data_IF_989315332586
#
_entry.id   IF_989315332586
#
_cell.length_a   1.000
_cell.length_b   1.000
_cell.length_c   1.000
_cell.angle_alpha   90.00
_cell.angle_beta   90.00
_cell.angle_gamma   90.00
#
_symmetry.space_group_name_H-M   'P 1'
#
loop_
_entity.id
_entity.type
_entity.pdbx_description
1 polymer ?
#
# COMPACT_ATOMS: atom_id res chain seq x y z
N UNK A 1 -7.93 -29.70 -4.12
CA UNK A 1 -7.39 -29.30 -3.29
C UNK A 1 -8.63 -28.32 -2.78
N UNK A 2 -9.27 -27.75 -1.69
CA UNK A 2 -10.20 -27.07 -0.85
C UNK A 2 -9.57 -25.99 -1.32
N UNK A 3 -10.85 -25.27 -0.66
CA UNK A 3 -10.62 -23.46 -0.79
C UNK A 3 -10.61 -22.94 0.73
N UNK A 4 -10.17 -21.40 0.52
CA UNK A 4 -10.19 -20.47 1.69
C UNK A 4 -10.91 -19.27 1.32
N UNK A 5 -11.61 -18.44 2.09
CA UNK A 5 -12.32 -17.23 1.88
C UNK A 5 -11.55 -16.49 2.66
N UNK A 6 -11.25 -15.62 1.30
CA UNK A 6 -9.90 -14.17 2.12
C UNK A 6 -10.43 -12.97 1.74
N UNK A 7 -10.94 -12.22 2.71
CA UNK A 7 -11.29 -10.96 2.58
C UNK A 7 -10.01 -10.08 2.48
N UNK A 8 -9.92 -9.35 1.32
CA UNK A 8 -8.99 -8.58 1.06
C UNK A 8 -9.49 -7.00 2.01
N UNK A 9 -8.51 -6.21 2.68
CA UNK A 9 -9.32 -5.19 3.28
C UNK A 9 -7.68 -4.04 3.24
N UNK A 10 -8.16 -2.71 2.52
CA UNK A 10 -6.92 -2.17 2.58
C UNK A 10 -7.12 -0.81 2.39
N UNK A 11 -6.09 -0.07 3.80
CA UNK A 11 -5.61 1.25 4.11
C UNK A 11 -5.17 2.27 2.77
N UNK A 12 -6.11 3.09 2.31
CA UNK A 12 -5.39 3.95 0.59
C UNK A 12 -5.72 4.99 0.80
N UNK A 13 -5.54 6.23 1.09
CA UNK A 13 -5.63 7.56 0.40
C UNK A 13 -5.37 8.01 -1.32
N UNK A 14 -6.25 7.84 -1.87
CA UNK A 14 -6.00 8.08 -2.97
C UNK A 14 -7.25 9.30 -3.55
N UNK A 15 -6.57 9.49 -5.39
CA UNK A 15 -7.40 11.24 -5.86
C UNK A 15 -8.47 10.61 -5.86
N UNK A 16 -9.08 11.83 -5.98
CA UNK A 16 -10.65 12.06 -6.33
C UNK A 16 -10.96 11.50 -7.76
N UNK A 17 -11.80 9.78 -8.11
CA UNK A 17 -11.82 9.30 -9.32
C UNK A 17 -11.08 8.39 -9.69
N UNK A 18 -9.93 7.95 -8.79
CA UNK A 18 -8.78 7.16 -8.04
C UNK A 18 -9.84 5.79 -7.45
N UNK A 19 -9.87 4.44 -7.89
CA UNK A 19 -10.24 3.37 -7.31
C UNK A 19 -9.21 2.67 -7.21
N UNK A 20 -9.26 1.59 -6.04
CA UNK A 20 -8.13 0.34 -6.13
C UNK A 20 -8.47 -0.91 -6.28
N UNK A 21 -8.00 -1.98 -6.99
CA UNK A 21 -8.41 -3.23 -7.83
C UNK A 21 -7.67 -4.22 -6.97
N UNK A 22 -7.13 -5.46 -6.39
CA UNK A 22 -6.41 -6.13 -6.15
C UNK A 22 -6.33 -7.43 -7.61
N UNK A 23 -4.94 -7.66 -7.44
CA UNK A 23 -4.62 -8.37 -9.11
C UNK A 23 -3.42 -9.79 -8.98
N UNK A 24 -3.62 -10.68 -9.14
CA UNK A 24 -2.79 -12.08 -8.42
C UNK A 24 -2.36 -12.68 -9.41
N UNK A 25 -1.99 -14.07 -9.21
CA UNK A 25 -1.61 -15.23 -10.23
C UNK A 25 -2.39 -16.09 -10.19
N UNK A 26 -3.08 -16.15 -8.81
CA UNK A 26 -4.72 -17.36 -9.55
C UNK A 26 -5.44 -16.59 -10.21
N UNK A 27 -6.44 -17.60 -11.00
CA UNK A 27 -7.37 -17.36 -11.85
C UNK A 27 -8.73 -16.39 -11.00
N UNK A 28 -8.96 -16.51 -9.58
CA UNK A 28 -9.79 -16.01 -9.15
C UNK A 28 -9.29 -14.49 -8.78
N UNK A 29 -8.12 -14.22 -8.76
CA UNK A 29 -7.15 -13.11 -8.56
C UNK A 29 -7.16 -12.34 -9.99
N UNK A 30 -7.54 -12.87 -11.03
CA UNK A 30 -7.36 -12.25 -12.38
C UNK A 30 -5.78 -12.73 -13.26
N UNK A 31 -5.46 -13.46 -12.33
CA UNK A 31 -3.93 -14.72 -13.26
C UNK A 31 -3.07 -13.33 -14.27
N UNK A 32 -3.05 -12.12 -13.11
CA UNK A 32 -1.85 -10.86 -13.39
C UNK A 32 -2.47 -10.23 -14.88
N UNK A 33 -3.82 -10.70 -15.31
CA UNK A 33 -4.41 -9.61 -16.38
C UNK A 33 -5.25 -8.47 -15.48
N UNK A 34 -4.65 -7.07 -15.94
CA UNK A 34 -5.42 -5.92 -14.56
C UNK A 34 -6.94 -6.22 -15.13
N UNK A 35 -7.42 -6.10 -16.09
CA UNK A 35 -9.08 -6.06 -16.70
C UNK A 35 -9.68 -6.96 -15.59
N UNK A 36 -8.79 -8.14 -15.32
CA UNK A 36 -9.51 -9.59 -14.25
C UNK A 36 -9.81 -9.58 -13.14
N UNK A 37 -8.75 -7.85 -12.84
CA UNK A 37 -8.66 -7.98 -11.37
C UNK A 37 -9.84 -7.64 -10.41
N UNK A 38 -9.84 -7.66 -9.39
CA UNK A 38 -10.54 -7.48 -8.09
C UNK A 38 -11.10 -5.93 -7.44
N UNK A 39 -12.03 -5.23 -8.37
CA UNK A 39 -12.16 -4.22 -7.91
C UNK A 39 -12.59 -3.80 -6.46
N UNK A 40 -11.84 -3.46 -5.49
CA UNK A 40 -12.38 -3.10 -3.95
C UNK A 40 -13.15 -1.88 -4.10
N UNK A 41 -13.74 -1.84 -2.59
CA UNK A 41 -15.13 -0.68 -2.75
C UNK A 41 -14.79 0.03 -1.65
N UNK A 42 -14.97 0.76 -1.36
CA UNK A 42 -15.22 1.85 0.00
C UNK A 42 -16.52 2.70 0.15
N UNK A 43 -16.93 3.25 1.46
CA UNK A 43 -17.99 3.53 1.84
C UNK A 43 -17.64 5.13 2.30
N UNK A 44 -18.24 6.48 2.51
CA UNK A 44 -17.94 7.56 2.88
C UNK A 44 -17.35 7.81 4.49
N UNK A 45 -18.46 6.81 5.30
CA UNK A 45 -17.99 6.67 6.70
C UNK A 45 -16.96 5.31 6.73
N UNK A 46 -15.92 5.06 5.70
CA UNK A 46 -14.89 3.72 6.04
C UNK A 46 -13.59 4.53 5.07
N UNK A 47 -13.75 5.31 4.37
CA UNK A 47 -12.63 5.97 3.35
C UNK A 47 -11.89 6.50 4.95
N UNK A 48 -10.36 5.96 4.52
CA UNK A 48 -9.61 5.60 3.36
C UNK A 48 -9.64 3.93 3.26
N UNK A 49 -10.37 3.01 4.02
CA UNK A 49 -10.01 1.91 4.29
C UNK A 49 -11.63 1.17 2.53
N UNK A 50 -10.51 0.51 2.03
CA UNK A 50 -11.87 -0.66 0.85
C UNK A 50 -11.48 -1.48 1.25
N UNK A 51 -12.57 -2.48 0.52
CA UNK A 51 -12.58 -3.73 0.92
C UNK A 51 -13.35 -4.55 0.08
N UNK A 52 -12.98 -6.04 -0.13
CA UNK A 52 -13.85 -6.53 -1.30
C UNK A 52 -14.86 -6.93 -0.98
N UNK A 53 -16.32 -6.62 -2.20
CA UNK A 53 -17.09 -6.99 -1.58
C UNK A 53 -18.12 -8.23 -1.20
N UNK A 54 -17.10 -9.05 -1.99
CA UNK A 54 -17.72 -10.55 -1.39
C UNK A 54 -15.93 -11.04 -1.51
N UNK A 55 -15.85 -12.29 -0.08
CA UNK A 55 -14.41 -12.62 -0.30
C UNK A 55 -14.08 -13.18 -1.20
N UNK A 56 -12.81 -13.59 -1.33
CA UNK A 56 -12.18 -14.16 -2.53
C UNK A 56 -11.96 -15.56 -2.50
N UNK A 57 -12.62 -17.00 -3.05
CA UNK A 57 -12.18 -18.12 -2.96
C UNK A 57 -10.70 -18.26 -3.31
N UNK A 58 -9.79 -18.73 -2.57
CA UNK A 58 -8.32 -18.80 -3.14
C UNK A 58 -7.90 -20.18 -2.69
N UNK A 59 -6.89 -21.12 -3.40
CA UNK A 59 -6.59 -22.04 -3.04
C UNK A 59 -5.77 -22.51 -1.33
N UNK A 60 -6.45 -23.34 -0.72
CA UNK A 60 -5.85 -23.72 0.63
C UNK A 60 -4.62 -24.06 0.70
N UNK A 61 -4.02 -24.39 1.52
CA UNK A 61 -2.37 -24.73 1.83
C UNK A 61 -1.59 -24.14 0.71
N UNK A 62 -1.51 -22.78 0.46
CA UNK A 62 -1.34 -22.70 -1.17
C UNK A 62 -0.29 -21.49 -0.80
N UNK A 63 0.72 -20.83 -1.32
CA UNK A 63 0.97 -19.26 -1.59
C UNK A 63 0.44 -18.68 -2.49
N UNK A 64 0.34 -17.61 -2.51
CA UNK A 64 -0.57 -17.01 -3.37
C UNK A 64 0.15 -15.34 -3.61
N UNK A 65 0.31 -14.89 -4.80
CA UNK A 65 0.76 -13.92 -5.11
C UNK A 65 0.32 -12.86 -5.63
N UNK A 66 0.24 -11.60 -5.22
CA UNK A 66 -0.78 -10.69 -5.48
C UNK A 66 -0.30 -9.47 -5.40
N UNK A 67 -0.99 -8.05 -5.86
CA UNK A 67 -0.78 -7.02 -6.08
C UNK A 67 -2.11 -5.72 -5.96
N UNK A 68 -1.85 -4.69 -5.45
CA UNK A 68 -2.85 -3.53 -5.34
C UNK A 68 -2.44 -2.65 -6.56
N UNK A 69 -3.76 -2.30 -7.39
CA UNK A 69 -3.26 -1.42 -8.00
C UNK A 69 -4.64 -0.15 -8.82
N UNK A 70 -3.91 1.38 -9.00
CA UNK A 70 -5.05 2.32 -9.32
C UNK A 70 -5.28 2.29 -10.18
N UNK A 71 -6.81 2.42 -10.36
CA UNK A 71 -7.81 3.12 -11.44
C UNK A 71 -8.16 3.93 -11.49
N UNK A 72 -8.15 4.95 -12.62
CA UNK A 72 -8.35 6.26 -12.93
C UNK A 72 -9.52 6.64 -13.68
N UNK A 73 -9.89 6.74 -13.49
CA UNK A 73 -11.48 6.50 -14.21
C UNK A 73 -12.43 5.30 -14.81
N UNK A 74 -11.63 4.48 -13.94
CA UNK A 74 -12.11 2.64 -15.05
C UNK A 74 -10.62 2.43 -15.96
N UNK A 75 -9.61 3.18 -16.17
CA UNK A 75 -8.39 2.01 -16.58
C UNK A 75 -7.37 2.57 -15.72
N UNK A 76 -6.16 1.11 -15.80
CA UNK A 76 -5.13 1.03 -15.38
C UNK A 76 -4.00 1.84 -15.09
N UNK A 77 -4.39 2.34 -14.12
CA UNK A 77 -3.31 4.07 -13.95
C UNK A 77 -1.94 3.30 -13.34
N UNK A 78 -1.47 2.51 -12.31
CA UNK A 78 -0.18 1.88 -12.25
C UNK A 78 -0.73 1.11 -10.57
N UNK A 79 0.33 0.38 -11.12
CA UNK A 79 0.47 -0.60 -10.02
C UNK A 79 1.20 0.00 -8.46
N UNK A 80 0.86 -0.69 -7.32
CA UNK A 80 1.45 -0.18 -6.01
C UNK A 80 2.99 0.08 -6.11
N UNK A 81 3.75 0.91 -5.35
CA UNK A 81 5.04 1.02 -5.57
C UNK A 81 5.79 0.08 -4.44
N UNK A 82 5.10 -0.91 -4.39
CA UNK A 82 6.26 -1.86 -3.27
C UNK A 82 6.90 -2.73 -3.93
N UNK A 83 8.08 -3.02 -3.78
CA UNK A 83 8.91 -3.44 -4.33
C UNK A 83 8.78 -4.79 -4.71
N UNK A 84 8.05 -5.66 -6.29
CA UNK A 84 7.96 -7.44 -6.16
C UNK A 84 6.31 -7.52 -6.10
N UNK A 85 5.93 -8.86 -5.85
CA UNK A 85 4.68 -9.05 -5.40
C UNK A 85 4.39 -9.02 -3.66
N UNK A 86 3.15 -8.89 -3.24
CA UNK A 86 2.70 -9.57 -2.09
C UNK A 86 2.49 -10.67 -2.20
N UNK A 87 2.62 -11.99 -0.73
CA UNK A 87 2.40 -12.69 -0.81
C UNK A 87 1.35 -12.92 0.62
N UNK A 88 0.44 -13.95 -0.15
CA UNK A 88 -0.64 -14.44 1.34
C UNK A 88 -0.32 -16.45 1.15
N UNK A 89 0.07 -16.67 2.24
CA UNK A 89 -0.27 -17.83 2.55
C UNK A 89 -1.26 -18.55 3.42
N UNK A 90 -2.41 -19.14 2.66
CA UNK A 90 -3.54 -20.04 2.63
C UNK A 90 -3.47 -20.58 3.66
N UNK A 91 -4.78 -21.12 4.51
CA UNK A 91 -4.88 -21.76 5.88
C UNK A 91 -5.57 -23.56 5.50
N UNK A 92 -6.11 -24.51 6.01
CA UNK A 92 -6.46 -25.32 5.57
C UNK A 92 -8.15 -24.62 5.20
N UNK A 93 -8.28 -25.94 4.36
CA UNK A 93 -9.95 -25.76 3.56
C UNK A 93 -11.09 -25.46 4.71
N UNK A 94 -12.49 -24.56 3.99
CA UNK A 94 -12.86 -24.12 4.82
C UNK A 94 -12.88 -23.22 5.55
N UNK A 95 -11.89 -22.32 5.49
CA UNK A 95 -11.57 -21.22 6.66
C UNK A 95 -11.57 -20.31 6.00
N UNK A 96 -11.96 -18.82 6.88
CA UNK A 96 -11.80 -17.66 6.71
C UNK A 96 -10.32 -16.39 7.31
N UNK A 97 -10.29 -16.31 5.52
CA UNK A 97 -8.95 -14.97 6.26
C UNK A 97 -8.94 -14.12 5.95
N UNK A 98 -8.38 -12.96 6.73
CA UNK A 98 -8.80 -11.46 6.14
C UNK A 98 -7.01 -10.80 6.23
N UNK A 99 -7.08 -9.99 5.11
CA UNK A 99 -6.18 -9.65 4.87
C UNK A 99 -6.17 -8.34 5.14
N UNK A 100 -4.99 -7.74 6.21
CA UNK A 100 -4.89 -6.46 6.32
C UNK A 100 -3.78 -5.56 5.88
N UNK A 101 -4.17 -4.76 4.52
CA UNK A 101 -2.55 -3.93 4.51
C UNK A 101 -2.96 -2.45 4.20
N UNK A 102 -1.64 -2.05 3.56
CA UNK A 102 -1.70 -0.24 3.78
C UNK A 102 -1.33 -0.27 1.81
N UNK A 103 -1.69 0.94 1.37
CA UNK A 103 -1.23 0.76 -0.23
C UNK A 103 -0.18 1.52 -0.03
N UNK A 104 1.12 0.93 -0.76
CA UNK A 104 2.46 1.99 -1.23
C UNK A 104 3.36 1.51 -0.03
N UNK A 105 2.94 1.74 1.35
CA UNK A 105 3.74 1.57 2.58
C UNK A 105 4.13 -0.05 2.31
N UNK A 106 5.70 -0.25 1.62
CA UNK A 106 6.24 -1.32 2.67
C UNK A 106 6.92 -1.25 3.70
N UNK A 107 7.42 -2.21 5.04
CA UNK A 107 7.93 -2.14 5.96
C UNK A 107 9.60 -1.39 5.82
N UNK A 108 9.70 -0.40 5.11
CA UNK A 108 11.44 0.01 4.61
C UNK A 108 11.57 0.86 5.78
N UNK A 109 10.42 2.37 6.32
CA UNK A 109 10.55 3.08 6.77
C UNK A 109 10.70 2.30 8.22
N UNK A 110 11.32 2.76 9.18
CA UNK A 110 11.40 2.07 10.44
C UNK A 110 10.39 1.38 11.31
N UNK A 111 10.43 -0.02 11.32
CA UNK A 111 9.70 -0.66 12.38
C UNK A 111 8.71 -0.45 13.38
N UNK A 112 7.60 0.32 13.02
CA UNK A 112 6.16 0.61 13.94
C UNK A 112 5.24 0.15 13.25
N UNK A 113 4.44 -0.92 13.30
CA UNK A 113 3.45 -0.68 12.87
C UNK A 113 2.96 -0.02 14.03
N UNK A 114 2.38 0.77 13.42
CA UNK A 114 0.60 1.78 13.58
C UNK A 114 -0.33 0.85 14.00
N UNK A 115 -0.47 0.88 15.86
CA UNK A 115 -1.65 -0.15 16.32
C UNK A 115 -2.63 0.43 15.95
N UNK A 116 -3.80 -0.26 15.87
CA UNK A 116 -5.14 -0.56 15.10
C UNK A 116 -6.09 0.98 16.11
N UNK A 117 -5.69 1.33 16.93
CA UNK A 117 -6.29 2.41 17.98
C UNK A 117 -6.03 3.80 17.95
N UNK A 118 -5.08 4.24 17.14
CA UNK A 118 -4.34 6.18 17.52
C UNK A 118 -5.81 6.34 16.98
N UNK A 119 -6.01 7.54 17.98
CA UNK A 119 -6.77 8.53 17.72
C UNK A 119 -6.43 9.46 16.78
N UNK A 120 -6.47 9.84 15.68
CA UNK A 120 -5.45 11.43 14.85
C UNK A 120 -5.88 12.70 15.39
N UNK A 121 -5.69 12.86 16.18
CA UNK A 121 -5.27 14.40 16.82
C UNK A 121 -4.36 15.48 15.69
N UNK A 122 -5.23 16.05 14.68
CA UNK A 122 -4.27 17.07 14.40
C UNK A 122 -3.52 17.44 14.60
N UNK A 123 -2.74 18.31 13.46
CA UNK A 123 -1.63 19.20 13.53
C UNK A 123 -0.25 19.09 14.26
N UNK A 124 1.07 18.73 13.14
CA UNK A 124 1.40 19.56 12.87
C UNK A 124 2.04 20.09 11.87
N UNK A 125 1.68 21.75 11.86
CA UNK A 125 1.53 22.80 10.54
C UNK A 125 2.71 23.45 10.86
N UNK A 126 3.74 22.92 10.33
CA UNK A 126 4.92 24.30 10.09
C UNK A 126 6.45 24.02 9.15
N UNK A 127 6.97 24.43 8.33
CA UNK A 127 6.19 25.63 8.23
C UNK A 127 7.61 25.83 6.71
N UNK A 128 6.89 26.13 5.81
CA UNK A 128 7.93 27.05 4.79
C UNK A 128 8.72 27.82 4.97
N UNK A 129 9.69 28.31 4.38
CA UNK A 129 10.72 29.07 3.87
C UNK A 129 11.73 30.05 4.97
N UNK A 130 12.78 30.32 4.09
CA UNK A 130 14.45 31.01 3.85
C UNK A 130 15.33 30.79 4.19
N UNK A 131 16.44 31.06 3.55
CA UNK A 131 16.83 32.23 2.57
C UNK A 131 17.71 32.32 2.00
N UNK A 132 18.09 32.80 0.86
CA UNK A 132 18.65 33.41 -0.13
C UNK A 132 20.04 34.57 0.92
N UNK A 133 21.19 34.45 0.54
CA UNK A 133 22.27 35.06 1.53
C UNK A 133 23.86 34.66 1.23
N UNK A 134 23.99 35.03 0.01
CA UNK A 134 25.87 35.85 -0.09
C UNK A 134 26.72 35.97 1.31
N UNK A 135 27.72 35.21 0.53
CA UNK A 135 29.06 35.16 1.09
C UNK A 135 29.68 36.44 1.81
N UNK A 136 30.41 35.83 2.66
CA UNK A 136 32.19 36.68 2.95
C UNK A 136 33.07 35.97 3.72
N UNK A 137 34.37 36.78 3.18
CA UNK A 137 34.99 35.68 3.05
C UNK A 137 35.91 35.50 4.35
N UNK A 138 37.26 35.90 4.59
CA UNK A 138 38.85 35.83 5.72
C UNK A 138 39.39 34.75 6.31
N UNK A 139 40.65 34.21 6.44
CA UNK A 139 41.34 34.30 6.12
C UNK A 139 42.64 33.55 7.39
N UNK A 140 43.67 33.65 7.17
CA UNK A 140 44.98 32.98 7.65
C UNK A 140 45.01 31.37 8.10
N UNK A 141 45.89 30.39 8.59
CA UNK A 141 47.19 30.98 8.11
C UNK A 141 48.26 29.55 8.86
N UNK A 142 49.41 29.52 8.19
CA UNK A 142 50.70 28.53 8.78
C UNK A 142 50.42 27.20 8.87
N UNK A 143 51.89 26.11 8.49
CA UNK A 143 52.88 26.47 8.25
C UNK A 143 53.58 25.24 8.61
N UNK A 144 54.89 24.98 7.69
CA UNK A 144 55.67 23.98 8.54
C UNK A 144 55.46 22.56 7.76
N UNK A 145 56.18 22.01 7.45
CA UNK A 145 57.51 21.49 6.56
C UNK A 145 58.26 20.49 6.23
N UNK A 146 59.18 20.12 5.61
CA UNK A 146 59.74 18.83 5.34
C UNK A 146 59.90 18.49 4.11
#
# INVERSE_FOLDING_TARGET
GGLVQVAFRLHAAVNFGETVVVCGDTPSLGAWVPERGIPLVTKPDLYPTWYCRTPVALPANSTIHYKYFINSGGVFERWEKVAGQRQLTTTAANSKVIVLDSLDSRRDDDGAAVPANVPFYGSDSGSEAAGVGVGVGGGGGGGGGG
#
